data_IF_243069808423
#
_entry.id   IF_243069808423
#
_cell.length_a   1.000
_cell.length_b   1.000
_cell.length_c   1.000
_cell.angle_alpha   90.00
_cell.angle_beta   90.00
_cell.angle_gamma   90.00
#
_symmetry.space_group_name_H-M   'P 1'
#
loop_
_entity.id
_entity.type
_entity.pdbx_description
1 polymer ?
#
# COMPACT_ATOMS: atom_id res chain seq x y z
N UNK A 1 12.49 5.62 14.86
CA UNK A 1 11.70 4.97 13.72
C UNK A 1 11.00 4.13 13.52
N UNK A 2 9.70 4.58 13.24
CA UNK A 2 8.74 3.36 13.33
C UNK A 2 8.96 1.89 12.96
N UNK A 3 8.99 0.72 13.44
CA UNK A 3 8.71 -0.69 13.19
C UNK A 3 7.82 -0.68 11.74
N UNK A 4 8.06 -1.40 10.73
CA UNK A 4 7.75 -1.31 9.28
C UNK A 4 6.19 -2.45 9.56
N UNK A 5 4.95 -1.59 10.24
CA UNK A 5 3.68 -2.04 10.03
C UNK A 5 3.24 -3.15 9.27
N UNK A 6 2.98 -4.36 9.85
CA UNK A 6 2.09 -5.69 9.67
C UNK A 6 0.69 -6.00 9.75
N UNK A 7 0.07 -6.64 8.21
CA UNK A 7 -1.02 -6.75 8.88
C UNK A 7 -2.48 -5.88 9.08
N UNK A 8 -2.85 -5.68 9.95
CA UNK A 8 -3.87 -4.55 9.95
C UNK A 8 -3.36 -3.49 10.48
N UNK A 9 -2.38 -3.63 11.21
CA UNK A 9 -1.40 -2.62 11.79
C UNK A 9 -1.05 -2.01 10.58
N UNK A 10 -0.96 -2.13 9.14
CA UNK A 10 -0.83 -0.96 8.23
C UNK A 10 -1.80 -0.23 7.53
N UNK A 11 -1.14 1.22 7.43
CA UNK A 11 -2.37 2.22 7.10
C UNK A 11 -3.07 2.33 5.27
N UNK A 12 -2.06 1.20 5.14
CA UNK A 12 -1.97 1.03 3.38
C UNK A 12 -2.63 -0.55 3.37
N UNK A 13 -3.55 -0.69 1.79
CA UNK A 13 -3.35 -1.98 1.45
C UNK A 13 -3.57 -1.80 0.69
N UNK A 14 -3.26 -3.06 -0.47
CA UNK A 14 -3.09 -3.56 -1.94
C UNK A 14 -4.10 -4.82 -1.92
N UNK A 15 -5.01 -4.34 -2.69
CA UNK A 15 -6.06 -5.38 -3.33
C UNK A 15 -5.72 -5.54 -4.81
N UNK A 16 -6.44 -6.58 -5.10
CA UNK A 16 -6.25 -6.80 -6.45
C UNK A 16 -7.62 -6.61 -7.42
N UNK A 17 -7.92 -5.60 -8.00
CA UNK A 17 -8.63 -5.26 -8.70
C UNK A 17 -9.23 -6.34 -9.89
N UNK A 18 -10.82 -7.11 -9.53
CA UNK A 18 -11.42 -8.34 -10.29
C UNK A 18 -11.23 -7.84 -11.58
N UNK A 19 -11.14 -9.37 -12.48
CA UNK A 19 -11.32 -8.86 -13.62
C UNK A 19 -10.39 -7.88 -14.43
N UNK A 20 -9.04 -7.91 -13.40
CA UNK A 20 -8.18 -7.08 -14.30
C UNK A 20 -6.67 -7.90 -13.72
N UNK A 21 -5.70 -7.59 -14.69
CA UNK A 21 -4.27 -7.65 -13.71
C UNK A 21 -3.77 -6.57 -13.14
N UNK A 22 -4.67 -5.26 -12.83
CA UNK A 22 -3.96 -4.49 -11.83
C UNK A 22 -3.91 -4.55 -10.29
N UNK A 23 -3.17 -3.72 -9.60
CA UNK A 23 -3.70 -3.41 -8.11
C UNK A 23 -3.49 -2.10 -7.89
N UNK A 24 -4.63 -2.22 -6.68
CA UNK A 24 -4.88 -0.67 -6.19
C UNK A 24 -4.57 -0.57 -5.21
N UNK A 25 -3.78 0.63 -4.55
CA UNK A 25 -3.26 0.99 -3.35
C UNK A 25 -4.28 1.96 -2.25
N UNK A 26 -4.74 1.28 -1.61
CA UNK A 26 -5.77 2.29 -0.59
C UNK A 26 -4.87 2.31 0.69
N UNK A 27 -5.34 3.29 1.19
CA UNK A 27 -5.64 4.46 2.43
C UNK A 27 -6.57 3.91 3.30
N UNK A 28 -6.07 3.18 4.76
CA UNK A 28 -7.28 2.87 5.82
C UNK A 28 -7.36 4.66 6.62
N UNK A 29 -8.68 4.91 7.02
CA UNK A 29 -9.18 5.41 7.78
C UNK A 29 -9.35 7.25 7.09
N UNK A 30 -9.72 7.65 6.36
CA UNK A 30 -10.89 6.93 5.55
C UNK A 30 -10.43 5.97 4.34
N UNK A 31 -11.04 5.08 4.10
CA UNK A 31 -10.55 4.08 3.20
C UNK A 31 -10.74 4.58 1.78
N UNK A 32 -9.96 5.39 1.34
CA UNK A 32 -9.23 6.18 -0.16
C UNK A 32 -8.45 5.48 -0.57
N UNK A 33 -9.09 5.16 -2.12
CA UNK A 33 -7.75 4.72 -3.65
C UNK A 33 -7.07 5.53 -3.42
N UNK A 34 -5.69 5.59 -3.70
CA UNK A 34 -4.26 5.77 -3.80
C UNK A 34 -3.74 6.10 -5.37
N UNK A 35 -3.49 4.79 -5.65
CA UNK A 35 -3.29 4.62 -7.25
C UNK A 35 -3.28 3.33 -7.65
N UNK A 36 -3.60 3.12 -9.02
CA UNK A 36 -3.10 1.81 -9.38
C UNK A 36 -1.82 1.39 -10.42
N UNK A 37 -1.50 0.07 -9.96
CA UNK A 37 -0.60 -0.48 -10.76
C UNK A 37 -0.77 -1.67 -11.54
N UNK A 38 0.47 -1.46 -12.21
CA UNK A 38 0.77 -2.78 -13.03
C UNK A 38 0.63 -4.28 -12.91
N UNK A 39 1.21 -4.27 -11.85
CA UNK A 39 1.86 -5.59 -10.96
C UNK A 39 1.97 -5.33 -9.86
N UNK A 40 1.66 -6.31 -8.83
CA UNK A 40 1.89 -6.17 -7.04
C UNK A 40 3.11 -5.54 -6.63
N UNK A 41 4.14 -6.17 -7.16
CA UNK A 41 5.31 -5.72 -7.04
C UNK A 41 5.49 -3.73 -7.34
N UNK A 42 4.87 -3.72 -8.20
CA UNK A 42 4.63 -2.21 -8.02
C UNK A 42 4.21 -1.44 -7.01
N UNK A 43 2.68 -2.36 -6.44
CA UNK A 43 1.99 -1.42 -5.10
C UNK A 43 2.55 -2.03 -4.15
N UNK A 44 3.59 -3.41 -3.95
CA UNK A 44 4.33 -3.26 -2.98
C UNK A 44 5.42 -2.02 -2.35
N UNK A 45 6.19 -1.91 -3.88
CA UNK A 45 7.18 -1.15 -3.82
C UNK A 45 6.76 0.49 -3.08
N UNK A 46 5.80 1.00 -3.90
CA UNK A 46 4.68 2.14 -3.74
C UNK A 46 4.59 2.51 -1.83
N UNK A 47 3.66 1.62 -1.78
CA UNK A 47 3.71 1.22 -0.33
C UNK A 47 4.80 1.72 0.54
N UNK A 48 6.06 0.74 -0.01
CA UNK A 48 7.25 0.81 1.17
C UNK A 48 7.87 2.52 1.04
N UNK A 49 7.78 2.96 -0.10
CA UNK A 49 8.14 4.30 -0.13
C UNK A 49 7.71 5.16 0.79
N UNK A 50 5.95 5.07 0.56
CA UNK A 50 5.06 5.96 1.27
C UNK A 50 5.19 5.95 3.35
N UNK A 51 5.37 4.27 3.51
CA UNK A 51 5.57 4.01 4.83
C UNK A 51 7.41 4.97 5.04
N UNK A 52 8.30 5.15 4.04
CA UNK A 52 9.69 5.15 4.30
C UNK A 52 8.96 6.86 4.92
N UNK A 53 8.23 7.83 3.83
CA UNK A 53 8.37 9.06 4.00
C UNK A 53 7.83 9.28 5.01
N UNK A 54 6.74 8.80 5.97
CA UNK A 54 6.27 9.12 7.51
C UNK A 54 6.92 8.31 8.45
N UNK A 55 8.19 7.92 7.90
CA UNK A 55 8.90 7.66 9.33
C UNK A 55 9.46 5.82 9.43
N UNK A 56 8.42 5.40 8.80
CA UNK A 56 8.57 3.66 9.44
C UNK A 56 9.89 3.46 8.60
N UNK A 57 10.22 2.05 9.31
CA UNK A 57 11.59 1.34 8.85
C UNK A 57 10.92 0.77 7.76
N UNK A 58 11.90 0.56 6.65
CA UNK A 58 11.02 0.08 5.20
C UNK A 58 11.87 -1.09 4.68
#
# INVERSE_FOLDING_TARGET
MKPYPLGIDNPYVILGIIGTTKWALYRRNPFQKIATFNTQFQAYDARRAILKSEGYSA
#
